data_IF_669920055367
#
_entry.id   IF_669920055367
#
_cell.length_a   1.000
_cell.length_b   1.000
_cell.length_c   1.000
_cell.angle_alpha   90.00
_cell.angle_beta   90.00
_cell.angle_gamma   90.00
#
_symmetry.space_group_name_H-M   'P 1'
#
loop_
_entity.id
_entity.type
_entity.pdbx_description
1 polymer ?
#
# COMPACT_ATOMS: atom_id res chain seq x y z
N UNK A 1 -9.27 2.99 -3.35
CA UNK A 1 -9.00 1.49 -3.99
C UNK A 1 -9.56 1.18 -2.81
N UNK A 2 -8.98 -0.79 -3.09
CA UNK A 2 -9.43 -1.80 -2.87
C UNK A 2 -8.97 -2.21 -1.35
N UNK A 3 -9.37 -1.82 0.08
CA UNK A 3 -8.84 -2.34 1.23
C UNK A 3 -9.94 -2.66 2.44
N UNK A 4 -9.71 -3.82 2.81
CA UNK A 4 -10.98 -4.54 3.57
C UNK A 4 -10.17 -4.82 4.48
N UNK A 5 -10.67 -4.54 5.28
CA UNK A 5 -10.06 -5.28 6.99
C UNK A 5 -11.11 -6.00 7.59
N UNK A 6 -10.07 -6.91 7.84
CA UNK A 6 -11.15 -8.08 8.81
C UNK A 6 -10.14 -8.51 10.00
N UNK A 7 -11.39 -8.77 10.85
CA UNK A 7 -10.66 -8.56 12.31
C UNK A 7 -11.57 -10.06 13.07
N UNK A 8 -10.56 -10.87 13.51
CA UNK A 8 -11.13 -12.10 14.67
C UNK A 8 -10.76 -11.95 15.99
N UNK A 9 -11.10 -13.10 16.21
CA UNK A 9 -10.20 -12.68 18.13
C UNK A 9 -8.83 -13.41 18.29
N UNK A 10 -8.38 -13.66 17.13
CA UNK A 10 -6.78 -13.58 17.27
C UNK A 10 -6.39 -12.81 16.31
N UNK A 11 -6.63 -11.44 15.79
CA UNK A 11 -5.88 -10.98 15.24
C UNK A 11 -6.51 -9.89 13.88
N UNK A 12 -5.83 -9.12 13.17
CA UNK A 12 -6.24 -8.63 12.06
C UNK A 12 -5.12 -8.78 10.96
N UNK A 13 -6.43 -8.76 9.70
CA UNK A 13 -6.06 -8.41 8.40
C UNK A 13 -6.51 -8.22 7.37
N UNK A 14 -5.76 -7.25 6.23
CA UNK A 14 -5.64 -6.98 5.46
C UNK A 14 -6.07 -7.80 4.28
N UNK A 15 -7.17 -7.30 3.50
CA UNK A 15 -7.40 -7.75 1.90
C UNK A 15 -7.30 -6.63 0.73
N UNK A 16 -6.00 -6.41 0.67
CA UNK A 16 -5.67 -5.53 -0.68
C UNK A 16 -5.20 -3.97 0.13
N UNK A 17 -4.38 -2.72 -0.04
CA UNK A 17 -4.32 -1.45 0.46
C UNK A 17 -3.67 -0.84 -1.07
N UNK A 18 -5.03 -0.13 -1.65
CA UNK A 18 -5.06 0.65 -2.69
C UNK A 18 -5.06 1.82 -2.76
N UNK A 19 -4.75 2.81 -3.72
CA UNK A 19 -4.41 3.94 -4.27
C UNK A 19 -6.33 4.31 -4.59
N UNK A 20 -6.84 5.28 -3.94
CA UNK A 20 -7.98 5.95 -4.90
C UNK A 20 -7.69 6.41 -6.16
N UNK A 21 -8.33 6.09 -7.28
CA UNK A 21 -8.05 7.01 -8.63
C UNK A 21 -9.54 7.32 -9.04
N UNK A 22 -9.61 8.09 -10.03
CA UNK A 22 -9.58 9.22 -10.25
C UNK A 22 -10.29 10.46 -10.25
N UNK A 23 -11.10 11.37 -9.75
CA UNK A 23 -11.36 12.62 -9.32
C UNK A 23 -10.70 12.94 -8.70
N UNK A 24 -10.49 14.31 -8.70
CA UNK A 24 -9.43 15.22 -7.55
C UNK A 24 -9.81 14.75 -5.83
N UNK A 25 -11.27 14.87 -5.75
CA UNK A 25 -11.89 14.71 -4.42
C UNK A 25 -12.02 12.89 -3.86
N UNK A 26 -11.67 12.16 -4.49
CA UNK A 26 -11.45 10.90 -4.31
C UNK A 26 -9.93 10.89 -4.09
N UNK A 27 -8.88 11.05 -4.88
CA UNK A 27 -7.61 11.32 -4.48
C UNK A 27 -6.82 11.72 -3.07
N UNK A 28 -7.80 13.05 -2.94
CA UNK A 28 -7.42 13.50 -1.73
C UNK A 28 -7.64 12.46 -0.39
N UNK A 29 -8.54 11.21 -0.89
CA UNK A 29 -8.73 10.32 0.49
C UNK A 29 -7.24 9.65 0.99
N UNK A 30 -6.73 9.58 -0.60
CA UNK A 30 -4.78 8.79 -0.05
C UNK A 30 -4.19 9.93 0.60
N UNK A 31 -4.44 11.01 1.12
CA UNK A 31 -3.98 11.54 2.02
C UNK A 31 -4.04 11.67 3.62
N UNK A 32 -5.64 11.04 3.60
CA UNK A 32 -6.29 10.89 4.88
C UNK A 32 -5.19 10.10 5.95
N UNK A 33 -5.88 9.74 7.15
CA UNK A 33 -5.34 8.58 8.02
C UNK A 33 -6.00 7.68 7.65
N UNK A 34 -5.56 6.59 8.01
CA UNK A 34 -6.18 4.79 7.64
C UNK A 34 -7.42 4.68 8.92
N UNK A 35 -8.85 4.14 8.56
CA UNK A 35 -10.24 4.34 9.56
C UNK A 35 -9.13 3.60 10.62
N UNK A 36 -8.23 2.88 10.51
CA UNK A 36 -7.44 1.86 11.55
C UNK A 36 -6.03 2.08 12.02
N UNK A 37 -5.40 1.15 12.83
CA UNK A 37 -4.28 1.43 13.22
C UNK A 37 -3.25 0.82 12.31
N UNK A 38 -2.42 1.04 11.20
CA UNK A 38 -1.50 0.37 10.88
C UNK A 38 -0.29 -0.77 11.74
N UNK A 39 -0.86 -0.55 12.72
CA UNK A 39 0.44 -1.23 13.35
C UNK A 39 -0.01 -2.19 14.44
N UNK A 40 -1.66 -2.48 14.54
CA UNK A 40 -2.45 -3.27 14.88
C UNK A 40 -3.00 -4.67 13.79
N UNK A 41 -2.29 -4.17 12.31
CA UNK A 41 -2.54 -5.15 11.49
C UNK A 41 -1.41 -5.96 11.19
N UNK A 42 -1.74 -7.71 11.33
CA UNK A 42 -1.28 -9.03 11.43
C UNK A 42 -0.70 -9.42 9.92
N UNK A 43 -1.13 -9.09 9.09
CA UNK A 43 -1.02 -9.22 7.77
C UNK A 43 -1.83 -8.66 6.69
N UNK A 44 -1.06 -8.82 5.21
CA UNK A 44 -1.58 -8.06 4.10
C UNK A 44 -2.02 -9.45 3.14
N UNK A 45 -2.84 -9.84 2.31
CA UNK A 45 -3.36 -10.70 1.93
C UNK A 45 -3.53 -9.23 0.19
N UNK A 46 -2.50 -9.37 -0.76
CA UNK A 46 -2.76 -8.66 -2.24
C UNK A 46 -3.33 -9.42 -3.13
N UNK A 47 -4.40 -9.06 -3.55
CA UNK A 47 -4.66 -9.69 -4.77
C UNK A 47 -4.04 -10.04 -5.89
N UNK A 48 -3.71 -9.16 -6.37
CA UNK A 48 -2.74 -8.43 -7.37
C UNK A 48 -2.04 -7.37 -7.76
N UNK A 49 -1.26 -6.76 -8.76
CA UNK A 49 -0.33 -5.70 -8.51
C UNK A 49 -0.58 -4.15 -8.91
N UNK A 50 -2.35 -4.50 -9.06
CA UNK A 50 -2.79 -3.17 -9.68
C UNK A 50 -2.55 -1.73 -8.56
N UNK A 51 -2.51 -1.10 -9.02
CA UNK A 51 -2.06 0.43 -8.02
C UNK A 51 -3.47 0.92 -7.46
N UNK A 52 -4.61 0.66 -7.42
CA UNK A 52 -5.74 0.59 -6.85
C UNK A 52 -6.18 -0.74 -5.88
N UNK A 53 -5.08 -1.53 -5.90
CA UNK A 53 -5.23 -2.71 -4.93
C UNK A 53 -3.75 -2.62 -4.25
N UNK A 54 -3.04 -2.01 -4.73
CA UNK A 54 -1.48 -1.81 -3.93
C UNK A 54 -0.92 -0.68 -3.37
N UNK A 55 -1.11 -0.03 -4.31
CA UNK A 55 -0.67 1.57 -4.10
C UNK A 55 -0.43 2.37 -3.29
N UNK A 56 -1.08 2.04 -1.60
CA UNK A 56 -1.16 1.95 -0.43
C UNK A 56 -0.40 1.53 0.53
N UNK A 57 0.29 0.37 -0.05
CA UNK A 57 1.16 -0.46 0.95
C UNK A 57 2.46 0.14 1.75
N UNK A 58 2.88 1.06 0.56
CA UNK A 58 4.30 1.82 1.12
C UNK A 58 3.87 2.89 2.07
N UNK A 59 2.78 3.46 2.34
CA UNK A 59 1.93 4.84 3.00
C UNK A 59 2.12 3.33 4.19
N UNK A 60 1.49 2.50 4.05
CA UNK A 60 0.70 1.38 4.92
C UNK A 60 1.94 0.81 5.96
N UNK A 61 3.19 0.46 5.45
CA UNK A 61 4.11 0.19 6.19
C UNK A 61 4.81 1.47 7.06
N UNK A 62 4.91 2.83 5.96
CA UNK A 62 5.46 3.58 6.79
C UNK A 62 4.99 4.09 8.05
N UNK A 63 3.57 4.12 8.42
CA UNK A 63 2.37 3.98 9.24
C UNK A 63 2.97 2.90 10.28
N UNK A 64 3.81 2.36 10.21
CA UNK A 64 4.13 1.35 11.26
C UNK A 64 4.03 -0.24 11.31
N UNK A 65 3.28 -0.42 10.02
CA UNK A 65 2.74 -2.25 9.59
C UNK A 65 4.42 -2.77 9.33
N UNK A 66 3.89 -3.99 10.45
CA UNK A 66 5.56 -4.77 10.14
C UNK A 66 5.13 -6.01 9.94
N UNK A 67 4.26 -6.64 9.28
CA UNK A 67 3.91 -7.47 9.19
C UNK A 67 3.89 -8.27 7.35
N UNK A 68 3.50 -9.04 6.66
CA UNK A 68 3.85 -10.10 5.89
C UNK A 68 2.47 -9.49 4.66
N UNK A 69 3.07 -9.20 3.54
CA UNK A 69 2.17 -8.82 2.99
C UNK A 69 2.38 -9.74 1.63
N UNK A 70 1.21 -11.01 1.91
CA UNK A 70 1.12 -12.26 1.22
C UNK A 70 0.38 -11.73 -0.37
N UNK A 71 1.36 -12.09 -1.17
CA UNK A 71 1.04 -12.50 -2.76
C UNK A 71 2.09 -13.43 -3.70
N UNK A 72 1.36 -12.97 -4.95
CA UNK A 72 1.77 -14.55 -5.71
C UNK A 72 2.88 -13.67 -6.22
N UNK A 73 4.80 -14.63 -6.70
CA UNK A 73 5.19 -14.15 -7.13
C UNK A 73 5.08 -13.41 -8.06
N UNK A 74 4.50 -13.48 -9.54
CA UNK A 74 4.46 -12.47 -10.68
C UNK A 74 3.85 -11.36 -9.82
N UNK A 75 2.81 -10.97 -9.07
CA UNK A 75 2.40 -9.85 -8.47
C UNK A 75 3.43 -9.26 -7.61
N UNK A 76 4.49 -9.92 -6.78
CA UNK A 76 5.58 -9.51 -5.94
C UNK A 76 6.53 -8.74 -7.39
N UNK A 77 6.33 -9.09 -8.34
CA UNK A 77 7.65 -8.63 -9.36
C UNK A 77 7.22 -7.32 -10.01
N UNK A 78 5.78 -7.25 -10.35
CA UNK A 78 5.22 -6.60 -10.87
C UNK A 78 5.51 -5.27 -9.70
N UNK A 79 5.16 -5.65 -8.78
CA UNK A 79 5.03 -4.57 -7.42
C UNK A 79 6.52 -4.19 -7.36
N UNK A 80 7.33 -4.76 -7.38
CA UNK A 80 8.89 -4.21 -7.68
C UNK A 80 9.42 -3.11 -8.38
N UNK A 81 9.03 -2.95 -9.38
CA UNK A 81 8.81 -1.79 -10.40
C UNK A 81 7.72 -1.05 -10.48
N UNK A 82 6.40 -0.88 -10.11
CA UNK A 82 5.96 -0.49 -10.27
C UNK A 82 5.42 0.57 -8.76
N UNK A 83 5.65 -0.15 -7.77
CA UNK A 83 5.70 0.58 -6.70
C UNK A 83 6.27 1.98 -6.29
N UNK A 84 7.60 1.78 -6.90
CA UNK A 84 8.71 2.45 -6.86
C UNK A 84 8.81 4.03 -7.84
N UNK A 85 8.41 3.38 -9.01
CA UNK A 85 8.09 4.31 -10.02
C UNK A 85 6.99 5.34 -9.61
N UNK A 86 5.57 4.83 -9.19
CA UNK A 86 4.61 5.38 -8.50
C UNK A 86 5.29 6.51 -7.81
N UNK A 87 6.05 6.42 -6.54
CA UNK A 87 6.68 6.58 -5.75
C UNK A 87 7.49 7.75 -6.34
N UNK A 88 8.43 7.84 -7.43
CA UNK A 88 8.98 8.49 -7.74
C UNK A 88 8.37 9.54 -8.78
N UNK A 89 7.12 9.15 -9.50
CA UNK A 89 6.50 9.83 -10.30
C UNK A 89 5.85 11.43 -9.52
N UNK A 90 5.21 10.72 -8.17
CA UNK A 90 4.71 11.53 -6.78
C UNK A 90 5.54 12.63 -6.35
N UNK A 91 7.20 12.54 -6.12
CA UNK A 91 7.95 13.19 -6.08
C UNK A 91 8.16 13.99 -7.15
N UNK A 92 8.35 14.23 -8.05
CA UNK A 92 8.28 14.71 -9.42
C UNK A 92 6.92 16.06 -9.32
N UNK A 93 5.60 15.15 -9.34
CA UNK A 93 4.49 15.73 -9.25
C UNK A 93 4.52 17.13 -7.78
N UNK A 94 5.12 16.60 -7.01
CA UNK A 94 4.82 16.91 -5.14
C UNK A 94 6.02 18.26 -5.74
N UNK A 95 7.17 18.19 -6.06
CA UNK A 95 8.39 18.87 -6.30
C UNK A 95 7.88 20.19 -7.18
N UNK A 96 6.84 20.00 -8.48
CA UNK A 96 6.98 20.87 -9.37
C UNK A 96 5.41 21.61 -8.53
N UNK A 97 4.76 21.10 -7.65
CA UNK A 97 3.73 22.01 -7.61
C UNK A 97 4.21 22.55 -6.41
N UNK A 98 5.30 22.39 -5.25
CA UNK A 98 5.73 22.91 -4.49
C UNK A 98 6.31 24.29 -5.40
N UNK A 99 7.36 24.11 -6.09
CA UNK A 99 7.70 25.77 -6.61
C UNK A 99 6.65 26.78 -7.15
N UNK A 100 5.35 26.41 -7.78
CA UNK A 100 4.49 26.83 -8.33
C UNK A 100 4.02 27.24 -7.00
N UNK A 101 3.80 26.53 -5.53
CA UNK A 101 3.28 27.26 -4.10
C UNK A 101 3.93 28.21 -3.75
N UNK A 102 5.73 27.81 -3.86
CA UNK A 102 6.07 29.14 -3.37
C UNK A 102 6.21 30.28 -4.04
N UNK A 103 6.31 29.95 -5.22
CA UNK A 103 5.78 31.55 -6.04
C UNK A 103 4.07 32.47 -5.78
N UNK A 104 3.57 31.60 -5.10
CA UNK A 104 2.37 31.76 -4.36
C UNK A 104 1.74 32.47 -3.30
N UNK A 105 3.42 32.21 -2.37
CA UNK A 105 3.12 32.12 -1.04
C UNK A 105 2.11 31.54 0.04
N UNK A 106 1.75 29.53 -1.22
CA UNK A 106 1.13 28.96 -0.15
C UNK A 106 2.07 27.71 0.28
N UNK A 107 1.57 27.35 1.09
CA UNK A 107 2.38 25.84 1.70
C UNK A 107 2.93 24.66 0.99
N UNK A 108 3.90 24.64 1.21
CA UNK A 108 3.93 22.44 0.48
C UNK A 108 3.09 21.90 1.18
N UNK A 109 3.58 20.98 0.12
CA UNK A 109 2.81 19.57 -0.17
C UNK A 109 3.49 18.87 0.15
N UNK A 110 3.48 17.31 0.55
CA UNK A 110 4.49 16.04 0.15
C UNK A 110 3.48 15.18 -0.32
N UNK A 111 4.17 14.22 -0.68
CA UNK A 111 3.89 13.19 -1.57
C UNK A 111 3.18 12.05 -0.43
N UNK A 112 2.44 11.00 -1.11
CA UNK A 112 1.28 10.07 -0.76
C UNK A 112 2.73 9.19 0.06
N UNK A 113 3.93 8.79 -0.62
CA UNK A 113 4.69 8.09 0.01
C UNK A 113 6.10 8.51 -1.17
N UNK A 114 7.54 8.27 -1.42
CA UNK A 114 8.42 8.26 -1.81
C UNK A 114 8.97 7.07 -2.29
N UNK A 115 9.45 7.35 -3.53
CA UNK A 115 9.91 5.72 -3.88
C UNK A 115 11.10 5.70 -2.84
N UNK A 116 11.46 5.59 -2.09
CA UNK A 116 12.42 5.01 -0.70
C UNK A 116 11.23 4.40 0.13
N UNK A 117 10.46 4.77 0.27
CA UNK A 117 9.12 3.98 1.16
C UNK A 117 8.53 3.24 0.20
N UNK A 118 8.61 3.25 -1.08
CA UNK A 118 8.12 2.04 -1.64
C UNK A 118 9.18 0.74 -2.33
N UNK A 119 10.37 1.21 -2.23
CA UNK A 119 11.42 0.19 -2.07
C UNK A 119 11.56 -0.79 -0.36
N UNK A 120 11.60 0.30 0.64
CA UNK A 120 11.63 -0.51 1.84
C UNK A 120 10.43 -1.39 1.99
N UNK A 121 9.08 -1.23 1.61
CA UNK A 121 7.86 -2.28 1.41
C UNK A 121 8.31 -3.26 0.86
N UNK A 122 9.27 -3.09 -0.14
CA UNK A 122 9.64 -4.59 -0.63
C UNK A 122 9.91 -5.65 0.08
N UNK A 123 10.37 -5.57 1.42
CA UNK A 123 11.11 -6.37 2.26
C UNK A 123 9.88 -6.92 3.20
N UNK A 124 8.63 -6.32 2.84
CA UNK A 124 7.59 -7.03 3.27
C UNK A 124 6.88 -8.03 2.66
N UNK A 125 7.37 -8.03 1.39
CA UNK A 125 6.31 -9.49 0.78
C UNK A 125 6.67 -10.55 0.88
N UNK A 126 6.45 -11.48 1.12
CA UNK A 126 6.21 -12.83 1.12
C UNK A 126 5.58 -13.85 0.14
N UNK A 127 6.31 -14.41 -0.92
CA UNK A 127 5.70 -15.06 -1.92
C UNK A 127 4.48 -16.30 -1.33
N UNK A 128 3.93 -16.55 -2.25
CA UNK A 128 2.86 -17.46 -1.70
C UNK A 128 2.21 -18.52 -3.17
N UNK A 129 2.78 -19.52 -3.00
CA UNK A 129 2.23 -20.09 -4.77
C UNK A 129 0.50 -20.51 -5.11
N UNK A 130 -0.06 -20.87 -6.01
CA UNK A 130 -1.27 -20.63 -6.55
C UNK A 130 -1.85 -22.79 -5.62
N UNK A 131 -3.09 -22.53 -5.57
CA UNK A 131 -3.79 -23.95 -5.05
C UNK A 131 -2.71 -24.50 -3.43
N UNK A 132 -2.59 -23.47 -2.87
CA UNK A 132 -1.43 -24.04 -1.71
C UNK A 132 -1.86 -22.88 -0.52
N UNK A 133 -2.76 -23.78 0.38
CA UNK A 133 -3.08 -22.68 1.81
C UNK A 133 -2.00 -22.46 2.55
N UNK A 134 -1.98 -21.39 2.51
CA UNK A 134 -0.88 -20.46 3.44
C UNK A 134 -1.76 -20.19 4.77
N UNK A 135 -0.84 -19.62 5.58
CA UNK A 135 -1.63 -19.55 7.24
C UNK A 135 -1.14 -17.81 6.84
N UNK A 136 -1.87 -17.09 7.75
CA UNK A 136 -2.21 -15.27 7.51
C UNK A 136 -2.47 -14.97 8.82
N UNK A 137 -3.23 -15.62 9.76
CA UNK A 137 -3.32 -14.85 11.31
C UNK A 137 -3.68 -16.60 11.67
N UNK A 138 -3.56 -16.52 13.14
CA UNK A 138 -4.48 -18.04 13.70
C UNK A 138 -5.42 -18.13 13.61
N UNK A 139 -6.13 -19.55 13.31
CA UNK A 139 -7.27 -20.00 12.88
C UNK A 139 -7.79 -18.83 11.42
N UNK A 140 -6.65 -18.51 10.72
CA UNK A 140 -6.94 -18.31 9.07
C UNK A 140 -5.73 -18.35 8.52
N UNK A 141 -6.41 -19.10 6.93
CA UNK A 141 -5.63 -20.08 5.89
C UNK A 141 -6.08 -18.92 4.82
N UNK A 142 -5.74 -18.95 3.71
CA UNK A 142 -5.73 -18.04 2.56
C UNK A 142 -5.60 -19.08 1.46
N UNK A 143 -6.03 -18.84 0.22
CA UNK A 143 -5.45 -19.96 -0.85
C UNK A 143 -5.75 -19.48 -1.93
N UNK A 144 -4.63 -18.95 -2.83
CA UNK A 144 -4.35 -18.09 -4.22
C UNK A 144 -5.03 -19.09 -5.21
N UNK A 145 -5.45 -18.84 -6.50
CA UNK A 145 -6.17 -19.65 -7.50
C UNK A 145 -5.42 -18.67 -8.58
#
# INVERSE_FOLDING_TARGET
GSSYLFQTANGRFLVDCGLFQGQKTLKELNYGAFPFRPADVDAVLLTHAHIDHSGLLPKLVRAGFEGPILATRGTIDLCSYMLPDAGSIQESEVAQLNRRNAARGRKEVQPIYTQADAIATLQSFRPVDYERWTDVIPGVRARYW
#
